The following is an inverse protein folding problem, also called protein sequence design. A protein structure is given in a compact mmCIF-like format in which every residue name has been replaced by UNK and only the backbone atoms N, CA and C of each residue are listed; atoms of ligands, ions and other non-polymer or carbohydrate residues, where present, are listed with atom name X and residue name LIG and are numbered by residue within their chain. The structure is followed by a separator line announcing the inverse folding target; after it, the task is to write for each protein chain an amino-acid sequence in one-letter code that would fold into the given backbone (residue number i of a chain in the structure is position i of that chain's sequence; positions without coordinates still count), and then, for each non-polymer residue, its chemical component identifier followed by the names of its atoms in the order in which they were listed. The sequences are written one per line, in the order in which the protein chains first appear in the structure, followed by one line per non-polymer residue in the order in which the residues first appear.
data_IF_100991149826
#
_entry.id   IF_100991149826
#
_cell.length_a   1.000
_cell.length_b   1.000
_cell.length_c   1.000
_cell.angle_alpha   90.00
_cell.angle_beta   90.00
_cell.angle_gamma   90.00
#
_symmetry.space_group_name_H-M   'P 1'
#
loop_
_entity.id
_entity.type
_entity.pdbx_description
1 polymer ?
#
# COMPACT_ATOMS: atom_id res chain seq x y z
N UNK A 1 12.60 0.94 -33.69
CA UNK A 1 12.06 2.38 -33.47
C UNK A 1 12.35 2.86 -32.12
N UNK A 2 13.03 4.52 -32.27
CA UNK A 2 13.65 4.94 -30.77
C UNK A 2 12.62 5.19 -29.88
N UNK A 3 11.37 5.05 -30.04
CA UNK A 3 10.27 4.50 -29.21
C UNK A 3 10.19 3.03 -28.07
N UNK A 4 10.77 2.25 -28.85
CA UNK A 4 11.53 1.43 -28.58
C UNK A 4 12.16 0.91 -27.27
N UNK A 5 13.30 1.64 -27.85
CA UNK A 5 14.75 1.35 -27.14
C UNK A 5 14.04 1.87 -25.90
N UNK A 6 13.40 3.71 -25.80
CA UNK A 6 13.14 4.31 -24.67
C UNK A 6 12.27 3.80 -24.17
N UNK A 7 11.24 2.78 -24.23
CA UNK A 7 10.22 2.02 -23.42
C UNK A 7 11.05 0.44 -22.86
N UNK A 8 12.13 -0.15 -23.29
CA UNK A 8 12.91 -0.94 -22.99
C UNK A 8 13.97 -0.52 -21.68
N UNK A 9 14.67 0.61 -21.88
CA UNK A 9 15.20 1.31 -21.14
C UNK A 9 13.95 1.76 -20.07
N UNK A 10 12.76 2.32 -19.84
CA UNK A 10 12.09 2.79 -18.59
C UNK A 10 11.94 1.04 -17.94
N UNK A 11 11.64 0.08 -18.52
CA UNK A 11 10.86 -0.87 -17.85
C UNK A 11 12.54 -2.24 -17.72
N UNK A 12 13.38 -1.55 -17.72
CA UNK A 12 14.75 -2.27 -17.33
C UNK A 12 14.99 -1.46 -16.18
N UNK A 13 14.83 0.01 -15.99
CA UNK A 13 15.20 0.35 -14.99
C UNK A 13 14.27 0.91 -13.96
N UNK A 14 12.84 0.66 -14.14
CA UNK A 14 11.81 -0.11 -13.38
C UNK A 14 12.03 -1.20 -13.18
N UNK A 15 12.58 -3.07 -13.74
CA UNK A 15 12.42 -3.73 -12.68
C UNK A 15 14.43 -3.75 -12.19
N UNK A 16 15.20 -3.25 -12.39
CA UNK A 16 16.13 -2.70 -11.53
C UNK A 16 15.99 -2.09 -10.12
N UNK A 17 15.45 -1.11 -10.19
CA UNK A 17 14.39 -0.53 -8.87
C UNK A 17 13.90 -1.51 -7.95
N UNK A 18 12.67 -2.39 -8.82
CA UNK A 18 12.20 -3.01 -7.83
C UNK A 18 13.15 -4.65 -7.17
N UNK A 19 13.84 -5.22 -7.90
CA UNK A 19 14.92 -5.40 -7.47
C UNK A 19 15.78 -5.37 -6.52
N UNK A 20 16.11 -3.72 -6.63
CA UNK A 20 16.34 -2.82 -5.49
C UNK A 20 15.77 -3.09 -3.98
N UNK A 21 14.14 -2.72 -4.67
CA UNK A 21 13.79 -2.58 -3.07
C UNK A 21 13.15 -4.01 -2.74
N UNK A 22 14.37 -5.18 -3.08
CA UNK A 22 14.06 -6.74 -2.10
C UNK A 22 12.56 -7.05 -2.33
N UNK A 23 11.40 -5.93 -3.02
CA UNK A 23 10.01 -6.26 -3.47
C UNK A 23 9.99 -7.66 -4.39
N UNK A 24 9.43 -8.82 -3.39
CA UNK A 24 9.31 -9.87 -3.77
C UNK A 24 8.41 -9.59 -5.05
N UNK A 25 8.47 -10.11 -5.79
CA UNK A 25 7.44 -10.28 -6.66
C UNK A 25 6.35 -10.53 -6.40
N UNK A 26 5.98 -11.94 -5.42
CA UNK A 26 4.76 -12.30 -4.85
C UNK A 26 3.98 -11.12 -4.04
N UNK A 27 4.25 -9.87 -3.58
CA UNK A 27 3.83 -8.93 -3.13
C UNK A 27 3.26 -8.17 -3.86
N UNK A 28 4.07 -7.86 -5.06
CA UNK A 28 3.44 -6.76 -6.09
C UNK A 28 2.21 -7.74 -6.86
N UNK A 29 2.63 -8.91 -7.12
CA UNK A 29 1.40 -9.53 -7.74
C UNK A 29 0.20 -9.72 -6.70
N UNK A 30 0.24 -9.72 -5.31
CA UNK A 30 -0.79 -9.58 -4.91
C UNK A 30 -1.66 -8.75 -4.56
N UNK A 31 -0.75 -7.26 -4.97
CA UNK A 31 -1.09 -6.05 -4.73
C UNK A 31 -1.82 -5.65 -5.64
N UNK A 32 -1.24 -6.58 -7.07
CA UNK A 32 -2.31 -6.15 -8.22
C UNK A 32 -2.92 -7.11 -8.56
N UNK A 33 -3.72 -8.09 -8.00
CA UNK A 33 -4.59 -8.73 -7.80
C UNK A 33 -5.45 -8.24 -6.79
N UNK A 34 -5.21 -7.61 -5.78
CA UNK A 34 -6.08 -7.06 -4.65
C UNK A 34 -6.08 -5.96 -5.04
N UNK A 35 -5.88 -5.32 -5.94
CA UNK A 35 -6.20 -3.64 -6.31
C UNK A 35 -7.50 -3.59 -6.82
N UNK A 36 -8.09 -4.30 -7.87
CA UNK A 36 -9.37 -4.50 -8.62
C UNK A 36 -10.37 -4.70 -7.38
N UNK A 37 -9.93 -5.84 -6.75
CA UNK A 37 -10.82 -6.37 -5.93
C UNK A 37 -10.94 -5.29 -4.63
N UNK A 38 -10.48 -4.60 -4.26
CA UNK A 38 -10.31 -3.11 -3.56
C UNK A 38 -11.61 -2.27 -4.19
N UNK A 39 -11.35 -2.21 -5.45
CA UNK A 39 -11.88 -0.51 -5.95
C UNK A 39 -13.56 -1.39 -5.84
N UNK A 40 -13.30 -2.43 -6.35
CA UNK A 40 -14.86 -3.30 -6.28
C UNK A 40 -15.65 -3.24 -5.17
N UNK A 41 -14.96 -3.67 -4.22
CA UNK A 41 -15.59 -3.35 -2.81
C UNK A 41 -15.92 -2.04 -2.74
N UNK A 42 -15.00 -1.26 -2.37
CA UNK A 42 -15.06 0.22 -2.02
C UNK A 42 -16.00 1.37 -2.88
N UNK A 43 -16.07 0.78 -4.46
CA UNK A 43 -17.44 0.81 -5.45
C UNK A 43 -18.51 0.74 -4.80
N UNK A 44 -19.04 -0.74 -4.42
CA UNK A 44 -19.60 -1.09 -4.18
C UNK A 44 -20.62 -0.91 -2.52
N UNK A 45 -19.22 -0.55 -1.42
CA UNK A 45 -19.71 0.54 -0.80
C UNK A 45 -20.23 1.49 -0.88
N UNK A 46 -19.73 2.31 -1.65
CA UNK A 46 -20.18 3.53 -1.99
C UNK A 46 -21.37 3.60 -2.59
N UNK A 47 -21.95 2.50 -3.34
CA UNK A 47 -23.28 2.70 -4.17
C UNK A 47 -24.01 2.67 -3.01
N UNK A 48 -23.79 1.34 -2.14
CA UNK A 48 -24.69 0.88 -1.16
C UNK A 48 -24.91 2.67 0.15
N UNK A 49 -24.06 3.15 0.20
CA UNK A 49 -23.66 4.32 0.69
C UNK A 49 -24.79 5.47 0.17
N UNK A 50 -25.39 4.94 -0.89
CA UNK A 50 -25.87 6.69 -2.04
C UNK A 50 -25.03 7.12 -1.74
N UNK A 51 -23.09 7.18 -1.84
CA UNK A 51 -22.51 7.89 -2.39
C UNK A 51 -22.12 8.86 -1.35
N UNK A 52 -22.53 8.93 -0.05
CA UNK A 52 -22.23 9.39 0.89
C UNK A 52 -21.02 9.03 2.01
N UNK A 53 -19.99 9.27 2.21
CA UNK A 53 -18.87 9.12 2.73
C UNK A 53 -19.18 9.47 4.23
N UNK A 54 -20.12 10.00 4.79
CA UNK A 54 -20.49 10.12 6.18
C UNK A 54 -20.52 8.87 6.83
N UNK A 55 -21.06 8.02 6.17
CA UNK A 55 -21.84 6.04 6.16
C UNK A 55 -20.80 5.73 7.39
N UNK A 56 -19.52 5.63 6.87
CA UNK A 56 -18.36 5.50 7.93
C UNK A 56 -18.41 5.64 9.13
N UNK A 57 -18.43 7.28 9.34
CA UNK A 57 -19.15 7.65 10.42
C UNK A 57 -20.39 7.69 11.27
N UNK A 58 -21.13 7.32 10.47
CA UNK A 58 -23.09 7.71 10.67
C UNK A 58 -22.98 5.56 11.06
N UNK A 59 -22.77 5.34 10.64
CA UNK A 59 -23.14 3.51 10.88
C UNK A 59 -22.15 3.19 12.17
N UNK A 60 -22.26 2.76 12.83
CA UNK A 60 -21.59 2.56 14.36
C UNK A 60 -20.75 0.88 14.19
N UNK A 61 -20.88 0.26 13.15
CA UNK A 61 -20.39 -1.11 12.90
C UNK A 61 -19.41 -0.65 11.92
N UNK A 62 -19.07 0.09 11.20
CA UNK A 62 -18.47 0.65 9.90
C UNK A 62 -17.63 1.56 10.67
N UNK A 63 -18.11 2.33 11.96
CA UNK A 63 -17.22 3.18 12.36
C UNK A 63 -15.95 2.37 13.59
N UNK A 64 -16.35 1.01 14.18
CA UNK A 64 -15.79 0.30 14.90
C UNK A 64 -14.61 -0.47 13.93
N UNK A 65 -15.34 -0.82 12.66
CA UNK A 65 -14.20 -1.83 11.93
C UNK A 65 -13.09 -0.93 11.50
N UNK A 66 -13.56 0.48 11.05
CA UNK A 66 -12.50 1.60 10.27
C UNK A 66 -11.93 1.97 11.81
N UNK A 67 -11.72 2.02 12.91
CA UNK A 67 -11.11 2.16 14.43
C UNK A 67 -9.99 1.40 14.08
N UNK A 68 -10.07 0.46 14.55
CA UNK A 68 -9.73 -1.46 14.57
C UNK A 68 -8.87 -1.51 13.72
N UNK A 69 -8.93 -1.37 12.28
CA UNK A 69 -8.34 -1.31 11.46
C UNK A 69 -7.62 -0.18 11.34
N UNK A 70 -7.77 0.91 11.77
CA UNK A 70 -6.20 1.67 11.96
C UNK A 70 -5.39 1.83 13.18
N UNK A 71 -6.09 1.07 14.37
CA UNK A 71 -5.57 0.99 15.13
C UNK A 71 -4.57 -0.51 15.34
N UNK A 72 -5.21 -1.49 14.05
CA UNK A 72 -4.02 -2.56 14.23
C UNK A 72 -2.86 -1.85 12.79
N UNK A 73 -2.95 -1.11 11.87
CA UNK A 73 -2.25 -0.80 11.35
C UNK A 73 -1.27 0.36 11.63
N UNK A 74 -1.73 0.77 12.84
CA UNK A 74 -0.33 1.50 13.91
C UNK A 74 -0.04 0.81 14.64
N UNK A 75 -0.21 -0.42 15.55
CA UNK A 75 0.41 -1.19 15.74
C UNK A 75 1.36 -1.78 15.11
N UNK A 76 1.10 -2.38 13.84
CA UNK A 76 2.23 -2.77 12.62
C UNK A 76 3.40 -1.94 12.07
N UNK A 77 2.94 -0.57 11.94
CA UNK A 77 3.49 0.31 11.05
C UNK A 77 4.88 1.16 12.37
N UNK A 78 3.69 1.33 13.81
CA UNK A 78 4.61 2.24 14.60
C UNK A 78 6.52 1.27 14.99
N UNK A 79 6.04 0.15 15.36
CA UNK A 79 7.38 -0.68 15.38
C UNK A 79 8.46 -0.44 14.16
N UNK A 80 8.00 -0.68 12.93
CA UNK A 80 8.54 -0.68 12.01
C UNK A 80 9.04 0.97 11.26
N UNK A 81 8.24 1.81 11.73
CA UNK A 81 9.27 3.36 11.39
C UNK A 81 10.06 3.60 12.92
N UNK A 82 9.84 2.56 13.77
CA UNK A 82 11.02 2.58 15.17
C UNK A 82 12.31 2.34 14.75
N UNK A 83 12.20 1.18 14.63
CA UNK A 83 13.30 0.16 13.87
C UNK A 83 13.57 0.87 12.74
N UNK A 84 13.24 1.39 12.04
CA UNK A 84 13.91 2.17 10.64
C UNK A 84 14.47 2.85 10.94
N UNK A 85 14.12 3.68 12.63
CA UNK A 85 15.11 4.66 13.08
C UNK A 85 16.57 4.42 13.79
N UNK A 86 16.63 2.63 14.60
CA UNK A 86 17.61 2.45 14.72
C UNK A 86 18.76 2.06 14.39
N UNK A 87 18.26 1.61 13.11
CA UNK A 87 18.92 0.86 11.86
C UNK A 87 19.69 1.97 11.13
N UNK A 88 19.36 3.49 10.85
CA UNK A 88 19.79 4.78 10.33
C UNK A 88 20.98 5.52 11.84
N UNK A 89 20.62 4.95 12.64
CA UNK A 89 21.58 5.69 13.62
C UNK A 89 22.65 4.56 14.08
N UNK A 90 23.30 3.62 13.71
CA UNK A 90 24.14 2.14 14.05
C UNK A 90 25.30 2.57 12.74
N UNK A 91 24.46 3.05 11.64
CA UNK A 91 25.53 3.20 10.62
C UNK A 91 26.53 4.09 10.52
N UNK A 92 26.75 5.44 11.60
CA UNK A 92 27.58 6.37 11.73
C UNK A 92 28.40 6.27 12.41
N UNK A 93 28.82 4.75 13.53
CA UNK A 93 29.91 5.03 14.61
C UNK A 93 30.94 3.34 13.95
N UNK A 94 30.71 2.99 12.44
CA UNK A 94 31.61 2.11 11.73
C UNK A 94 32.53 2.52 11.42
#
# INVERSE_FOLDING_TARGET
STVDVYITALFGFMGYVFAKLECEPAPLLLGFVLGPLLEENLRRAMLLSRGDPTVFFTRPISLTMLLLAGFLLLLIVAPQFRKTREEAFVESEG
#
